data_IF_144595032365
#
_entry.id   IF_144595032365
#
_cell.length_a   1.000
_cell.length_b   1.000
_cell.length_c   1.000
_cell.angle_alpha   90.00
_cell.angle_beta   90.00
_cell.angle_gamma   90.00
#
_symmetry.space_group_name_H-M   'P 1'
#
loop_
_entity.id
_entity.type
_entity.pdbx_description
1 polymer ?
#
# COMPACT_ATOMS: atom_id res chain seq x y z
N UNK A 1 -17.10 -15.02 7.22
CA UNK A 1 -16.31 -15.03 6.16
C UNK A 1 -15.45 -13.61 6.02
N UNK A 2 -15.69 -12.61 6.48
CA UNK A 2 -15.69 -10.78 6.69
C UNK A 2 -13.82 -11.30 7.45
N UNK A 3 -13.81 -12.05 8.34
CA UNK A 3 -12.73 -12.06 9.15
C UNK A 3 -11.82 -12.71 8.20
N UNK A 4 -11.85 -13.69 7.52
CA UNK A 4 -10.99 -14.26 6.83
C UNK A 4 -10.19 -13.73 5.33
N UNK A 5 -11.16 -12.54 5.24
CA UNK A 5 -10.82 -11.93 3.86
C UNK A 5 -10.40 -10.52 4.02
N UNK A 6 -11.49 -9.97 5.35
CA UNK A 6 -11.32 -8.40 5.09
C UNK A 6 -12.68 -7.89 4.83
N UNK A 7 -13.30 -7.01 5.56
CA UNK A 7 -14.21 -6.49 5.02
C UNK A 7 -14.61 -5.66 3.83
N UNK A 8 -14.88 -5.69 2.81
CA UNK A 8 -14.86 -4.39 1.34
C UNK A 8 -16.12 -3.36 1.43
N UNK A 9 -16.87 -4.24 2.26
CA UNK A 9 -18.39 -3.33 1.96
C UNK A 9 -19.06 -3.37 0.61
N UNK A 10 -19.90 -2.52 0.28
CA UNK A 10 -20.98 -2.14 -0.90
C UNK A 10 -20.41 -0.58 -1.61
N UNK A 11 -20.06 -0.01 -0.68
CA UNK A 11 -20.26 1.40 -1.04
C UNK A 11 -18.83 2.24 -0.84
N UNK A 12 -17.74 2.33 -2.10
CA UNK A 12 -16.59 3.40 -1.73
C UNK A 12 -17.08 4.94 -1.36
N UNK A 13 -16.31 5.37 -0.33
CA UNK A 13 -16.72 6.81 -0.60
C UNK A 13 -15.03 7.50 -1.30
N UNK A 14 -15.41 8.59 -1.25
CA UNK A 14 -14.58 9.50 -1.75
C UNK A 14 -14.29 10.47 -0.88
N UNK A 15 -13.75 11.06 0.36
CA UNK A 15 -13.86 12.07 1.13
C UNK A 15 -15.23 12.16 1.49
N UNK A 16 -15.89 10.69 2.18
CA UNK A 16 -16.91 10.58 2.73
C UNK A 16 -18.12 10.84 1.86
N UNK A 17 -18.08 11.04 0.40
CA UNK A 17 -19.55 11.67 -0.48
C UNK A 17 -18.67 10.52 -1.25
N UNK A 18 -20.21 9.79 -2.19
CA UNK A 18 -20.55 8.55 -2.86
C UNK A 18 -20.42 9.59 -4.37
N UNK A 19 -19.41 8.72 -5.22
CA UNK A 19 -18.94 9.27 -6.56
C UNK A 19 -19.46 10.52 -6.44
N UNK A 20 -18.67 11.46 -5.89
CA UNK A 20 -18.32 12.53 -6.43
C UNK A 20 -18.14 13.56 -7.87
N UNK A 21 -18.49 14.46 -8.01
CA UNK A 21 -18.21 15.26 -8.92
C UNK A 21 -16.73 16.37 -8.75
N UNK A 22 -15.56 16.50 -9.32
CA UNK A 22 -15.23 17.01 -9.50
C UNK A 22 -14.68 17.86 -10.70
N UNK A 23 -14.44 18.94 -10.64
CA UNK A 23 -13.85 20.04 -11.65
C UNK A 23 -12.71 20.57 -12.06
N UNK A 24 -12.39 20.24 -13.54
CA UNK A 24 -10.87 20.39 -14.09
C UNK A 24 -10.48 21.34 -14.80
N UNK A 25 -10.01 21.98 -15.66
CA UNK A 25 -9.66 23.50 -17.08
C UNK A 25 -9.08 22.34 -17.81
N UNK A 26 -9.50 22.40 -19.23
CA UNK A 26 -8.44 21.76 -20.02
C UNK A 26 -6.74 22.02 -20.07
N UNK A 27 -6.02 21.44 -19.68
CA UNK A 27 -4.20 22.34 -19.74
C UNK A 27 -3.61 21.91 -18.49
N UNK A 28 -4.87 22.11 -17.38
CA UNK A 28 -5.12 22.54 -16.31
C UNK A 28 -4.07 20.63 -15.49
N UNK A 29 -3.08 21.18 -15.19
CA UNK A 29 -2.31 19.96 -13.98
C UNK A 29 -3.06 19.63 -12.36
N UNK A 30 -3.93 18.94 -11.84
CA UNK A 30 -3.83 18.71 -10.32
C UNK A 30 -3.13 17.84 -9.75
N UNK A 31 -2.42 18.14 -8.69
CA UNK A 31 -1.98 17.53 -7.50
C UNK A 31 -3.07 16.73 -6.52
N UNK A 32 -3.48 15.65 -6.75
CA UNK A 32 -3.70 14.11 -5.96
C UNK A 32 -3.19 13.98 -4.19
N UNK A 33 -3.66 14.09 -3.55
CA UNK A 33 -3.04 13.16 -2.36
C UNK A 33 -4.16 11.91 -2.08
N UNK A 34 -4.08 10.82 -2.60
CA UNK A 34 -4.84 9.59 -2.38
C UNK A 34 -4.45 8.81 -1.18
N UNK A 35 -5.08 8.68 -0.51
CA UNK A 35 -5.14 7.26 0.48
C UNK A 35 -6.11 6.11 0.45
N UNK A 36 -5.66 4.92 0.14
CA UNK A 36 -6.66 4.03 0.49
C UNK A 36 -7.04 3.61 2.25
N UNK A 37 -7.67 4.53 2.38
CA UNK A 37 -8.45 4.27 3.99
C UNK A 37 -9.24 3.14 3.84
N UNK A 38 -9.42 2.34 3.11
CA UNK A 38 -10.51 1.12 3.77
C UNK A 38 -10.04 0.40 4.48
N UNK A 39 -10.45 -0.96 4.70
CA UNK A 39 -10.27 -2.05 5.56
C UNK A 39 -9.57 -2.92 5.69
N UNK A 40 -9.81 -3.28 4.08
CA UNK A 40 -9.25 -4.36 3.21
C UNK A 40 -9.62 -4.29 1.42
N UNK A 41 -9.95 -3.30 1.11
CA UNK A 41 -10.29 -3.33 -0.14
C UNK A 41 -9.15 -2.49 -0.80
N UNK A 42 -8.56 -3.45 -1.83
CA UNK A 42 -7.24 -2.62 -2.70
C UNK A 42 -7.59 -1.83 -3.76
N UNK A 43 -7.35 -0.91 -3.97
CA UNK A 43 -8.17 0.31 -5.33
C UNK A 43 -6.94 -0.06 -6.21
N UNK A 44 -7.12 -0.37 -7.24
CA UNK A 44 -6.50 -0.54 -8.50
C UNK A 44 -6.99 0.51 -9.71
N UNK A 45 -6.54 1.90 -9.45
CA UNK A 45 -6.72 3.36 -9.98
C UNK A 45 -6.67 3.42 -11.27
N UNK A 46 -7.72 3.56 -12.38
CA UNK A 46 -7.22 4.34 -13.57
C UNK A 46 -8.36 5.58 -13.86
N UNK A 47 -7.59 6.38 -14.45
CA UNK A 47 -8.46 7.73 -14.52
C UNK A 47 -8.78 7.59 -16.56
N UNK A 48 -10.23 7.46 -16.79
CA UNK A 48 -10.73 7.31 -17.93
C UNK A 48 -9.77 8.24 -18.70
N UNK A 49 -9.13 8.04 -20.36
CA UNK A 49 -8.86 8.55 -21.25
C UNK A 49 -7.23 9.56 -20.96
N UNK A 50 -6.70 8.95 -19.55
CA UNK A 50 -5.38 9.62 -18.58
C UNK A 50 -4.86 9.13 -18.10
N UNK A 51 -3.43 9.06 -18.13
CA UNK A 51 -2.67 8.77 -17.78
C UNK A 51 -2.05 9.41 -16.45
N UNK A 52 -1.49 8.82 -15.63
CA UNK A 52 -1.39 9.33 -13.99
C UNK A 52 0.40 9.73 -14.37
N UNK A 53 1.00 10.76 -13.54
CA UNK A 53 2.25 10.65 -13.01
C UNK A 53 2.57 11.01 -12.00
N UNK A 54 3.32 9.66 -11.14
CA UNK A 54 3.03 9.48 -9.91
C UNK A 54 4.92 10.71 -9.31
N UNK A 55 4.01 10.98 -8.06
CA UNK A 55 5.53 12.32 -7.72
C UNK A 55 5.91 12.02 -6.53
N UNK A 56 5.02 11.14 -5.77
CA UNK A 56 4.91 10.83 -4.01
C UNK A 56 4.66 9.09 -4.06
N UNK A 57 5.36 8.73 -2.38
CA UNK A 57 4.56 7.40 -2.07
C UNK A 57 4.31 7.95 -0.24
N UNK A 58 4.15 7.17 0.63
CA UNK A 58 3.74 7.38 2.19
C UNK A 58 5.02 8.42 2.59
N UNK A 59 6.15 7.83 2.08
CA UNK A 59 7.14 8.80 3.16
C UNK A 59 7.61 10.03 2.53
N UNK A 60 7.13 10.83 1.44
CA UNK A 60 6.81 11.61 0.76
C UNK A 60 7.06 11.56 -0.59
N UNK A 61 7.73 13.08 -1.54
CA UNK A 61 8.36 13.15 -2.54
C UNK A 61 9.28 12.06 -3.12
N UNK A 62 9.04 11.41 -4.50
CA UNK A 62 10.22 10.92 -5.67
C UNK A 62 11.32 11.76 -5.30
N UNK A 63 12.34 11.33 -6.24
CA UNK A 63 13.91 11.87 -6.38
C UNK A 63 13.18 12.96 -8.31
N UNK A 64 12.16 12.29 -8.83
CA UNK A 64 11.83 12.15 -10.03
C UNK A 64 10.61 12.11 -10.44
N UNK A 65 9.51 12.74 -11.25
CA UNK A 65 8.22 12.22 -11.83
C UNK A 65 8.15 10.79 -12.47
N UNK A 66 7.29 9.64 -11.92
CA UNK A 66 7.08 8.98 -12.86
C UNK A 66 6.02 8.65 -13.70
N UNK A 67 6.28 9.31 -14.97
CA UNK A 67 4.90 9.88 -15.73
C UNK A 67 4.77 8.61 -16.61
N UNK A 68 3.36 8.37 -17.27
CA UNK A 68 2.72 7.29 -18.01
C UNK A 68 2.02 6.46 -17.19
N UNK A 69 1.64 6.30 -16.31
CA UNK A 69 1.47 5.16 -15.42
C UNK A 69 -0.75 5.25 -15.81
N UNK A 70 -1.35 3.78 -16.61
CA UNK A 70 -1.91 3.63 -16.96
C UNK A 70 -3.20 3.28 -15.77
N UNK A 71 -2.52 2.89 -14.93
CA UNK A 71 -3.03 2.88 -13.59
C UNK A 71 -2.19 2.53 -11.99
N UNK A 72 -2.52 2.68 -11.10
CA UNK A 72 -1.69 2.25 -10.05
C UNK A 72 -2.39 1.53 -9.11
N UNK A 73 -1.88 0.80 -8.32
CA UNK A 73 -2.75 -0.47 -6.90
C UNK A 73 -1.89 0.31 -6.14
N UNK A 74 -3.16 0.43 -4.95
CA UNK A 74 -3.17 0.93 -3.84
C UNK A 74 -3.80 0.22 -2.59
N UNK A 75 -3.07 -0.99 -1.89
CA UNK A 75 -3.25 -1.34 -0.58
C UNK A 75 -3.66 -0.31 0.68
N UNK A 76 -4.43 -1.84 0.97
CA UNK A 76 -4.73 -0.75 2.53
C UNK A 76 -3.56 0.39 3.31
N UNK A 77 -3.90 1.27 3.99
CA UNK A 77 -3.34 2.34 3.99
C UNK A 77 -2.18 2.84 2.87
N UNK A 78 -1.83 2.17 2.07
CA UNK A 78 -0.63 3.02 1.28
C UNK A 78 -1.30 4.09 0.63
N UNK A 79 -0.58 5.39 0.52
CA UNK A 79 -0.51 6.53 0.10
C UNK A 79 0.28 7.04 -1.38
N UNK A 80 0.13 7.65 -2.17
CA UNK A 80 0.64 7.95 -3.45
C UNK A 80 0.07 9.89 -3.63
N UNK A 81 0.45 10.26 -3.92
CA UNK A 81 0.80 11.71 -4.90
C UNK A 81 0.92 11.58 -6.45
N UNK A 82 -0.19 12.03 -7.14
CA UNK A 82 -0.13 12.08 -8.54
C UNK A 82 -0.42 13.08 -9.04
N UNK A 83 0.36 13.65 -10.17
CA UNK A 83 -0.31 14.96 -11.13
C UNK A 83 -1.20 14.43 -11.69
N UNK A 84 -2.55 14.36 -12.33
CA UNK A 84 -3.64 14.26 -13.31
C UNK A 84 -3.23 15.71 -14.26
N UNK A 85 -2.96 15.44 -15.47
CA UNK A 85 -2.91 16.58 -16.67
C UNK A 85 -4.15 16.68 -17.26
N UNK A 86 -5.34 17.85 -17.46
CA UNK A 86 -6.12 17.52 -18.28
C UNK A 86 -5.96 17.47 -19.59
N UNK A 87 -6.29 16.45 -20.21
CA UNK A 87 -6.03 16.32 -21.98
C UNK A 87 -6.82 16.35 -22.60
N UNK A 88 -8.30 16.25 -22.07
CA UNK A 88 -9.39 16.55 -22.84
C UNK A 88 -9.93 17.78 -23.46
N UNK A 89 -10.59 17.51 -24.01
CA UNK A 89 -11.35 19.03 -24.91
C UNK A 89 -12.58 19.39 -23.60
N UNK A 90 -13.06 20.77 -24.00
CA UNK A 90 -13.62 21.31 -22.72
C UNK A 90 -15.05 20.86 -23.04
N UNK A 91 -15.89 19.87 -22.21
CA UNK A 91 -17.34 19.51 -21.84
C UNK A 91 -17.24 18.50 -22.30
N UNK A 92 -15.96 17.69 -22.08
CA UNK A 92 -15.27 16.46 -21.88
C UNK A 92 -15.85 15.99 -20.36
N UNK A 93 -16.02 14.70 -19.97
CA UNK A 93 -15.48 13.93 -18.48
C UNK A 93 -14.94 12.84 -18.54
N UNK A 94 -13.90 12.44 -17.72
CA UNK A 94 -12.98 11.66 -16.80
C UNK A 94 -13.85 11.14 -15.48
N UNK A 95 -14.05 9.70 -15.72
CA UNK A 95 -13.92 8.75 -14.46
C UNK A 95 -12.67 7.82 -13.71
N UNK A 96 -12.37 8.19 -12.91
CA UNK A 96 -11.81 8.17 -11.77
C UNK A 96 -12.33 6.02 -11.11
N UNK A 97 -11.76 5.20 -11.81
CA UNK A 97 -12.17 3.69 -11.31
C UNK A 97 -11.20 3.78 -10.55
N UNK A 98 -11.80 2.35 -9.50
CA UNK A 98 -11.35 0.83 -9.64
C UNK A 98 -11.12 -0.14 -10.13
N UNK A 99 -10.26 -0.66 -10.96
CA UNK A 99 -10.22 -1.87 -11.72
C UNK A 99 -10.60 -3.16 -11.10
N UNK A 100 -10.33 -4.42 -11.16
CA UNK A 100 -11.04 -5.51 -10.75
C UNK A 100 -9.33 -5.62 -10.25
N UNK A 101 -9.07 -6.34 -9.09
CA UNK A 101 -8.22 -6.93 -8.67
C UNK A 101 -8.34 -7.91 -7.69
N UNK A 102 -7.14 -9.05 -7.82
CA UNK A 102 -7.46 -10.53 -7.18
C UNK A 102 -6.38 -10.60 -6.43
N UNK A 103 -6.36 -9.99 -5.06
CA UNK A 103 -5.83 -10.19 -4.37
C UNK A 103 -5.33 -11.68 -3.49
N UNK A 104 -6.28 -12.80 -4.51
CA UNK A 104 -6.01 -14.14 -3.31
C UNK A 104 -6.65 -14.47 -2.68
N UNK A 105 -6.75 -15.78 -1.82
CA UNK A 105 -7.56 -16.04 -0.65
C UNK A 105 -8.12 -17.78 -1.22
N UNK A 106 -8.82 -18.06 -0.41
CA UNK A 106 -9.70 -19.35 -0.71
C UNK A 106 -10.69 -19.27 -1.81
N UNK A 107 -11.04 -19.64 -2.90
CA UNK A 107 -12.20 -19.68 -3.49
C UNK A 107 -12.12 -17.73 -4.19
N UNK A 108 -13.32 -17.78 -4.98
CA UNK A 108 -13.81 -16.68 -5.71
C UNK A 108 -14.16 -15.37 -4.73
N UNK A 109 -13.95 -15.64 -3.31
CA UNK A 109 -14.18 -14.71 -2.32
C UNK A 109 -12.91 -13.22 -2.28
N UNK A 110 -11.85 -13.80 -3.04
CA UNK A 110 -10.89 -12.41 -2.87
C UNK A 110 -10.81 -11.39 -3.89
N UNK A 111 -11.53 -11.85 -5.06
CA UNK A 111 -11.43 -11.46 -6.31
C UNK A 111 -12.62 -10.27 -6.57
N UNK A 112 -11.93 -9.16 -6.60
CA UNK A 112 -12.69 -8.13 -6.81
C UNK A 112 -13.24 -8.01 -8.30
N UNK A 113 -14.48 -9.12 -9.06
CA UNK A 113 -14.66 -9.26 -10.53
C UNK A 113 -14.96 -8.01 -11.52
N UNK A 114 -15.29 -6.72 -10.67
CA UNK A 114 -16.08 -5.68 -11.08
C UNK A 114 -15.33 -4.21 -11.06
N UNK A 115 -15.50 -3.45 -11.79
CA UNK A 115 -15.07 -2.10 -12.63
C UNK A 115 -15.52 -1.30 -10.99
N UNK A 116 -14.95 -0.17 -10.64
CA UNK A 116 -16.17 0.17 -9.42
C UNK A 116 -15.96 1.75 -9.57
N UNK A 117 -16.76 2.64 -10.35
CA UNK A 117 -16.70 4.20 -10.38
C UNK A 117 -16.66 4.66 -8.85
N UNK A 118 -15.51 5.85 -9.01
CA UNK A 118 -15.17 6.37 -7.81
C UNK A 118 -15.58 8.02 -7.66
N UNK A 119 -15.67 8.46 -8.95
CA UNK A 119 -15.94 9.98 -8.88
C UNK A 119 -15.65 10.41 -10.13
N UNK A 120 -16.44 11.27 -10.39
CA UNK A 120 -16.19 11.81 -12.39
C UNK A 120 -15.60 13.25 -11.80
N UNK A 121 -14.91 13.33 -13.29
CA UNK A 121 -14.16 14.61 -13.29
C UNK A 121 -14.68 15.54 -14.47
N UNK A 122 -15.05 16.62 -14.57
CA UNK A 122 -15.64 17.39 -15.95
C UNK A 122 -14.95 18.43 -16.10
N UNK A 123 -14.88 18.23 -17.23
CA UNK A 123 -14.02 19.87 -18.05
C UNK A 123 -14.82 20.80 -17.87
N UNK A 124 -14.28 21.71 -17.49
CA UNK A 124 -14.85 23.30 -17.75
C UNK A 124 -14.71 23.83 -19.22
N UNK A 125 -14.90 24.80 -19.29
CA UNK A 125 -15.10 25.34 -21.23
C UNK A 125 -13.80 26.64 -20.82
N UNK A 126 -13.49 26.90 -19.93
CA UNK A 126 -12.45 27.86 -19.80
C UNK A 126 -10.90 26.94 -19.78
N UNK A 127 -10.36 26.75 -20.97
CA UNK A 127 -8.59 26.82 -20.61
C UNK A 127 -7.72 26.99 -19.37
N UNK A 128 -6.42 26.63 -19.96
CA UNK A 128 -5.70 27.04 -19.23
C UNK A 128 -4.01 26.64 -19.24
N UNK A 129 -2.95 26.86 -19.38
CA UNK A 129 -1.70 27.19 -20.11
C UNK A 129 -1.32 25.87 -19.20
N UNK A 130 -0.43 24.64 -19.58
CA UNK A 130 0.23 23.38 -18.72
C UNK A 130 1.24 24.11 -18.20
N UNK A 131 1.08 23.31 -16.85
CA UNK A 131 2.20 24.03 -16.33
C UNK A 131 3.35 22.86 -16.13
N UNK A 132 4.69 22.79 -16.95
CA UNK A 132 5.68 21.77 -16.92
C UNK A 132 6.22 21.36 -15.21
N UNK A 133 5.97 20.09 -14.91
CA UNK A 133 6.63 19.76 -13.97
C UNK A 133 8.23 19.76 -13.51
N UNK A 134 9.26 19.76 -12.54
CA UNK A 134 10.19 19.82 -12.47
C UNK A 134 10.68 18.60 -12.84
N UNK A 135 12.25 18.09 -13.34
CA UNK A 135 12.49 16.94 -13.57
C UNK A 135 12.99 15.96 -12.39
N UNK A 136 13.42 17.34 -11.00
CA UNK A 136 13.62 16.46 -10.20
C UNK A 136 12.64 17.59 -8.87
N UNK A 137 12.33 16.28 -8.31
CA UNK A 137 11.19 16.46 -6.57
C UNK A 137 12.13 16.90 -5.81
N UNK A 138 13.06 15.75 -5.12
CA UNK A 138 13.27 15.67 -4.11
C UNK A 138 15.04 15.07 -3.67
N UNK A 139 15.64 14.71 -3.13
CA UNK A 139 16.64 13.67 -3.12
C UNK A 139 16.28 12.89 -1.59
N UNK A 140 16.50 11.76 -2.14
CA UNK A 140 16.59 10.32 -1.57
C UNK A 140 17.84 9.70 -1.65
N UNK A 141 17.96 10.09 0.11
CA UNK A 141 19.32 8.99 0.16
C UNK A 141 18.87 7.48 -0.37
N UNK A 142 20.09 6.76 -0.28
CA UNK A 142 20.20 5.16 -0.55
C UNK A 142 20.66 5.14 0.70
N UNK A 143 19.64 3.94 1.58
CA UNK A 143 20.69 3.50 2.39
C UNK A 143 21.57 2.44 2.82
N UNK A 144 21.78 2.16 1.76
CA UNK A 144 22.85 1.50 1.56
C UNK A 144 22.72 0.10 1.61
N UNK A 145 24.28 -0.54 2.36
CA UNK A 145 24.43 -2.17 2.71
C UNK A 145 23.82 -2.17 4.44
N UNK A 146 22.93 -3.13 4.06
CA UNK A 146 22.27 -3.72 5.96
C UNK A 146 23.38 -3.78 6.77
N UNK A 147 23.71 -3.68 7.73
CA UNK A 147 24.41 -4.65 9.40
C UNK A 147 23.86 -6.07 9.86
N UNK A 148 22.78 -5.84 9.69
CA UNK A 148 21.78 -6.34 10.06
C UNK A 148 20.99 -7.15 9.80
N UNK A 149 20.20 -8.49 9.73
CA UNK A 149 18.88 -8.90 8.42
C UNK A 149 18.12 -9.69 9.78
N UNK A 150 16.88 -9.17 9.24
CA UNK A 150 15.60 -9.75 10.16
C UNK A 150 14.79 -10.47 9.58
N UNK A 151 14.44 -11.40 9.97
CA UNK A 151 13.47 -11.91 8.63
C UNK A 151 11.84 -12.28 9.52
N UNK A 152 10.42 -11.77 8.79
CA UNK A 152 9.13 -12.50 9.04
C UNK A 152 8.57 -13.17 8.08
N UNK A 153 7.51 -14.14 8.90
CA UNK A 153 7.01 -15.27 7.69
C UNK A 153 5.58 -14.27 8.30
N UNK A 154 4.72 -14.39 7.21
CA UNK A 154 3.41 -13.81 7.43
C UNK A 154 2.79 -15.38 7.21
N UNK A 155 1.94 -16.07 8.19
CA UNK A 155 1.15 -17.35 8.01
C UNK A 155 -0.06 -17.24 8.17
N UNK A 156 -0.76 -18.60 8.09
CA UNK A 156 -2.35 -18.59 8.84
C UNK A 156 -2.68 -19.97 9.62
N UNK A 157 -3.25 -20.08 10.26
CA UNK A 157 -3.05 -21.46 10.48
C UNK A 157 -4.90 -21.50 11.33
N UNK A 158 -5.10 -22.80 11.38
CA UNK A 158 -6.35 -23.09 12.19
C UNK A 158 -5.92 -23.44 13.65
N UNK A 159 -6.57 -22.10 14.42
CA UNK A 159 -6.37 -21.88 16.22
C UNK A 159 -6.90 -23.57 16.76
N UNK A 160 -6.29 -24.20 17.75
CA UNK A 160 -6.41 -25.12 18.38
C UNK A 160 -7.05 -24.55 19.67
N UNK A 161 -8.11 -23.74 19.26
CA UNK A 161 -9.34 -23.35 20.03
C UNK A 161 -9.81 -24.51 20.50
N UNK A 162 -10.35 -24.86 22.06
CA UNK A 162 -11.53 -26.09 22.19
C UNK A 162 -12.72 -26.21 21.70
N UNK A 163 -13.24 -27.31 21.42
CA UNK A 163 -14.61 -27.27 20.85
C UNK A 163 -15.93 -26.23 20.69
N UNK A 164 -15.51 -26.21 19.03
CA UNK A 164 -16.36 -24.62 18.59
C UNK A 164 -15.77 -24.66 17.40
N UNK A 165 -15.96 -25.01 16.38
CA UNK A 165 -15.56 -24.24 15.18
C UNK A 165 -13.74 -23.73 14.95
N UNK A 166 -12.86 -23.91 14.34
CA UNK A 166 -11.26 -23.40 14.60
C UNK A 166 -11.63 -21.84 13.63
N UNK A 167 -11.45 -20.89 14.43
CA UNK A 167 -10.91 -19.80 13.31
C UNK A 167 -10.20 -19.39 12.86
N UNK A 168 -9.88 -19.32 11.99
CA UNK A 168 -8.33 -19.11 10.77
C UNK A 168 -7.53 -17.91 11.76
N UNK A 169 -6.69 -17.93 12.33
CA UNK A 169 -5.41 -17.32 13.08
C UNK A 169 -4.73 -16.70 11.85
N UNK A 170 -4.40 -15.45 11.80
CA UNK A 170 -3.42 -14.72 11.49
C UNK A 170 -2.41 -14.66 12.17
N UNK A 171 -0.76 -14.96 11.37
CA UNK A 171 0.06 -15.05 12.27
C UNK A 171 1.30 -14.66 12.01
N UNK A 172 2.29 -13.50 12.41
CA UNK A 172 3.85 -13.22 12.13
C UNK A 172 4.55 -14.48 13.06
N UNK A 173 5.53 -14.99 12.01
CA UNK A 173 6.41 -16.20 12.79
C UNK A 173 6.09 -16.92 13.71
N UNK A 174 4.43 -17.37 13.27
CA UNK A 174 3.78 -18.63 13.93
C UNK A 174 2.91 -18.13 15.29
N UNK A 175 3.53 -16.79 15.46
CA UNK A 175 3.00 -16.08 17.02
C UNK A 175 1.80 -15.07 16.36
N UNK A 176 0.62 -14.95 17.34
CA UNK A 176 -0.43 -14.17 17.47
C UNK A 176 0.23 -13.20 18.53
N UNK A 177 -0.66 -11.67 17.94
CA UNK A 177 -0.28 -10.66 19.37
C UNK A 177 -0.28 -10.78 20.54
N UNK A 178 0.90 -10.47 20.91
CA UNK A 178 0.68 -9.67 22.56
C UNK A 178 1.33 -8.88 23.11
N UNK A 179 0.78 -7.90 23.80
CA UNK A 179 1.05 -6.58 23.80
C UNK A 179 1.94 -6.46 25.00
N UNK A 180 2.70 -7.24 25.61
CA UNK A 180 3.77 -7.76 26.67
C UNK A 180 4.68 -8.31 26.26
N UNK A 181 4.63 -9.03 25.11
CA UNK A 181 5.78 -9.08 24.20
C UNK A 181 6.49 -8.59 23.44
N UNK A 182 7.94 -8.51 23.67
CA UNK A 182 8.84 -8.07 22.07
C UNK A 182 8.95 -8.89 21.40
N UNK A 183 8.82 -8.51 20.50
CA UNK A 183 8.69 -9.61 19.27
C UNK A 183 9.72 -9.63 18.24
N UNK A 184 10.59 -7.88 18.26
CA UNK A 184 11.96 -7.48 17.60
C UNK A 184 12.53 -6.68 18.14
N UNK A 185 13.76 -6.87 18.20
CA UNK A 185 14.54 -5.43 18.95
C UNK A 185 15.84 -5.39 18.02
N UNK A 186 15.50 -3.78 17.57
CA UNK A 186 16.45 -3.38 16.77
C UNK A 186 17.23 -1.61 17.80
N UNK A 187 18.67 -1.88 16.83
CA UNK A 187 19.20 -0.88 17.68
C UNK A 187 19.09 0.81 16.67
N UNK A 188 18.76 2.09 17.11
CA UNK A 188 18.61 3.54 16.73
C UNK A 188 20.20 3.34 15.97
N UNK A 189 19.48 4.00 14.70
CA UNK A 189 20.54 4.33 13.18
C UNK A 189 21.16 3.33 13.08
N UNK A 190 20.70 1.51 13.23
CA UNK A 190 21.86 0.89 12.46
C UNK A 190 20.90 0.67 11.21
N UNK A 191 21.51 -0.06 10.53
CA UNK A 191 20.91 -0.07 8.85
C UNK A 191 21.03 -1.68 8.84
N UNK A 192 19.08 -2.13 8.90
CA UNK A 192 18.56 -3.59 8.66
C UNK A 192 18.16 -3.74 7.77
N UNK A 193 18.18 -5.16 6.70
CA UNK A 193 17.80 -5.32 6.14
C UNK A 193 16.44 -7.01 6.36
N UNK A 194 15.11 -5.93 6.01
CA UNK A 194 14.44 -6.99 6.34
C UNK A 194 13.47 -8.07 5.24
N UNK A 195 13.44 -9.19 6.02
CA UNK A 195 12.77 -10.28 4.47
C UNK A 195 11.49 -10.19 5.01
N UNK A 196 10.29 -9.66 4.17
CA UNK A 196 8.87 -10.10 4.66
C UNK A 196 8.40 -11.47 3.71
N UNK A 197 8.60 -12.27 4.41
CA UNK A 197 7.57 -13.63 3.28
C UNK A 197 5.97 -13.91 3.80
N UNK A 198 5.29 -13.63 2.54
CA UNK A 198 3.98 -14.22 2.76
C UNK A 198 3.88 -15.64 1.99
N UNK A 199 3.29 -16.54 3.00
CA UNK A 199 3.11 -17.47 2.79
C UNK A 199 1.52 -18.16 2.15
N UNK A 200 1.02 -17.43 2.81
CA UNK A 200 -0.80 -16.90 2.45
C UNK A 200 -0.71 -17.18 1.26
N UNK A 201 -2.46 -17.85 0.78
CA UNK A 201 -2.63 -17.64 -1.02
C UNK A 201 -3.42 -16.16 -1.17
N UNK A 202 -2.93 -14.90 0.12
CA UNK A 202 -3.62 -13.97 0.00
C UNK A 202 -2.97 -12.41 0.39
N UNK A 203 -2.79 -11.81 -0.14
CA UNK A 203 -2.26 -10.42 -0.38
C UNK A 203 -1.88 -10.17 1.56
N UNK A 204 -0.95 -8.96 1.54
CA UNK A 204 -0.73 -8.71 3.05
C UNK A 204 -0.14 -7.32 3.12
N UNK A 205 -1.18 -6.53 3.19
CA UNK A 205 0.15 -5.13 3.48
C UNK A 205 0.59 -4.83 4.76
N UNK A 206 1.93 -5.11 4.66
CA UNK A 206 2.57 -4.71 5.86
C UNK A 206 2.83 -3.19 6.22
N UNK A 207 2.58 -2.75 7.14
CA UNK A 207 2.75 -1.55 7.97
C UNK A 207 4.12 -1.38 8.98
N UNK A 208 4.96 -0.55 8.89
CA UNK A 208 5.31 -0.37 10.28
C UNK A 208 6.07 0.76 10.59
N UNK A 209 5.05 1.05 11.91
CA UNK A 209 4.37 1.58 12.16
C UNK A 209 6.05 3.35 13.34
N UNK A 210 5.60 4.32 12.87
CA UNK A 210 6.24 5.44 13.23
C UNK A 210 7.79 5.20 12.31
N UNK A 211 8.29 4.29 11.19
CA UNK A 211 9.19 4.54 10.43
C UNK A 211 8.64 3.88 9.05
N UNK A 212 9.71 5.12 8.45
CA UNK A 212 9.98 4.45 6.63
C UNK A 212 11.27 3.66 6.54
N UNK A 213 11.07 2.76 5.59
CA UNK A 213 11.37 1.83 5.05
C UNK A 213 11.89 2.33 3.04
N UNK A 214 12.84 2.12 2.37
CA UNK A 214 13.16 1.58 1.25
C UNK A 214 12.85 0.15 0.85
N UNK A 215 12.08 -0.25 -0.71
CA UNK A 215 12.09 -1.45 -1.17
C UNK A 215 12.60 -1.94 -1.78
N UNK A 216 13.87 -2.67 -1.13
CA UNK A 216 15.09 -3.18 -2.59
C UNK A 216 14.76 -4.01 -3.54
N UNK A 217 13.67 -5.46 -3.38
CA UNK A 217 13.49 -6.34 -4.02
C UNK A 217 12.07 -6.76 -3.72
N UNK A 218 11.39 -7.46 -4.52
CA UNK A 218 10.63 -8.55 -4.44
C UNK A 218 10.66 -9.75 -5.20
N UNK A 219 10.57 -11.06 -4.94
CA UNK A 219 10.91 -12.35 -5.17
C UNK A 219 9.47 -12.56 -5.87
N UNK A 220 8.67 -13.50 -6.43
CA UNK A 220 7.31 -13.94 -6.59
C UNK A 220 7.31 -15.00 -7.42
N UNK A 221 7.24 -16.08 -7.14
CA UNK A 221 7.38 -17.73 -7.97
C UNK A 221 8.94 -17.65 -8.87
N UNK A 222 9.94 -17.63 -7.89
CA UNK A 222 11.35 -17.18 -8.09
C UNK A 222 11.85 -16.31 -8.94
N UNK A 223 10.94 -15.67 -9.45
CA UNK A 223 11.23 -14.22 -10.38
C UNK A 223 11.59 -13.05 -9.28
N UNK A 224 12.65 -12.47 -9.81
CA UNK A 224 13.51 -11.80 -8.70
C UNK A 224 12.92 -10.49 -9.61
N UNK A 225 12.93 -9.05 -8.65
CA UNK A 225 12.52 -7.74 -9.60
C UNK A 225 13.14 -6.46 -8.43
N UNK A 226 13.75 -5.56 -8.82
CA UNK A 226 14.18 -4.59 -8.22
C UNK A 226 12.99 -3.45 -8.20
N UNK A 227 12.57 -2.38 -7.16
CA UNK A 227 11.91 -1.83 -7.49
C UNK A 227 12.24 -0.34 -8.60
N UNK A 228 11.59 -0.31 -9.40
CA UNK A 228 11.55 0.77 -10.44
C UNK A 228 12.03 2.10 -10.12
N UNK A 229 12.14 2.89 -8.85
CA UNK A 229 12.23 3.89 -8.23
C UNK A 229 12.37 4.13 -6.61
N UNK A 230 13.43 4.55 -6.16
CA UNK A 230 13.88 4.88 -5.18
C UNK A 230 12.63 5.46 -4.17
N UNK A 231 11.87 5.04 -3.31
CA UNK A 231 11.07 5.76 -2.52
C UNK A 231 11.24 5.39 -1.08
N UNK A 232 10.65 6.28 -0.24
CA UNK A 232 10.26 6.49 1.39
C UNK A 232 9.03 5.24 1.47
N UNK A 233 8.67 4.56 2.23
CA UNK A 233 7.33 3.83 2.52
C UNK A 233 7.42 3.77 4.13
N UNK A 234 5.90 3.35 4.51
CA UNK A 234 5.84 2.77 5.61
C UNK A 234 4.92 1.70 5.44
N UNK A 235 4.09 1.55 4.17
CA UNK A 235 3.27 0.48 4.19
C UNK A 235 3.86 -0.40 2.41
N UNK A 236 3.61 -1.35 2.40
CA UNK A 236 3.94 -2.43 1.20
C UNK A 236 2.74 -3.59 1.52
N UNK A 237 2.49 -3.62 0.03
CA UNK A 237 1.75 -4.98 -0.04
C UNK A 237 2.77 -6.55 -0.55
N UNK A 238 2.35 -7.36 0.14
CA UNK A 238 3.34 -8.16 -0.05
C UNK A 238 2.52 -9.44 -0.50
N UNK A 239 1.96 -9.47 -1.56
CA UNK A 239 1.76 -10.35 -2.76
C UNK A 239 1.56 -12.29 -1.75
N UNK A 240 0.40 -12.58 -2.48
CA UNK A 240 0.78 -13.87 -2.15
C UNK A 240 1.78 -14.69 -3.12
N UNK A 241 2.18 -15.97 -1.59
CA UNK A 241 3.79 -16.64 -1.90
C UNK A 241 4.86 -15.44 -2.41
N UNK A 242 4.69 -14.11 -2.16
CA UNK A 242 5.58 -12.68 -2.57
C UNK A 242 6.63 -13.11 -1.23
N UNK A 243 8.33 -12.83 -0.98
CA UNK A 243 8.72 -12.35 -0.40
C UNK A 243 9.30 -11.08 -1.14
N UNK A 244 9.06 -9.54 -0.23
CA UNK A 244 9.54 -8.55 -0.03
C UNK A 244 11.01 -7.94 0.77
N UNK A 245 12.66 -7.43 -0.12
CA UNK A 245 12.93 -7.12 0.97
C UNK A 245 12.99 -5.68 1.24
N UNK A 246 12.99 -5.27 2.53
CA UNK A 246 12.99 -3.62 3.02
C UNK A 246 14.48 -3.49 3.62
N UNK A 247 15.17 -2.32 3.26
CA UNK A 247 16.18 -1.34 3.66
C UNK A 247 15.15 -0.64 4.97
N UNK A 248 15.38 -0.49 6.55
CA UNK A 248 14.62 -0.24 7.35
C UNK A 248 16.14 0.95 8.30
N UNK A 249 15.72 1.95 8.85
CA UNK A 249 16.35 2.87 9.79
C UNK A 249 15.70 2.73 10.96
N UNK A 250 15.62 2.61 12.24
CA UNK A 250 15.27 2.97 13.87
C UNK A 250 16.48 4.20 13.87
N UNK A 251 15.01 5.41 13.81
CA UNK A 251 16.16 6.80 14.25
C UNK A 251 15.02 7.20 15.76
N UNK A 252 14.24 6.49 16.33
CA UNK A 252 14.18 6.83 17.78
C UNK A 252 13.59 5.11 18.37
N UNK A 253 13.88 5.60 19.96
CA UNK A 253 13.87 4.67 20.74
C UNK A 253 12.84 4.39 21.45
N UNK A 254 12.48 3.31 21.72
CA UNK A 254 10.52 3.31 22.05
C UNK A 254 10.27 1.83 21.57
N UNK A 255 9.24 1.53 21.93
CA UNK A 255 8.20 0.50 21.26
C UNK A 255 7.16 0.98 19.97
N UNK A 256 6.82 0.40 19.46
CA UNK A 256 6.09 0.29 17.98
C UNK A 256 5.61 -0.77 17.34
N UNK A 257 4.68 -0.57 16.64
CA UNK A 257 4.11 -2.01 16.06
C UNK A 257 4.51 -2.02 14.88
N UNK A 258 4.25 -3.22 13.72
CA UNK A 258 3.96 -3.63 12.54
C UNK A 258 3.31 -4.97 12.58
N UNK A 259 2.45 -4.41 11.33
CA UNK A 259 0.89 -5.16 11.39
C UNK A 259 0.89 -5.28 9.93
N UNK A 260 -0.07 -6.37 10.15
CA UNK A 260 -0.71 -6.19 8.23
C UNK A 260 -2.01 -5.04 8.20
N UNK A 261 -2.38 -4.62 7.39
CA UNK A 261 -3.27 -3.25 8.07
C UNK A 261 -4.30 -3.50 7.12
N UNK A 262 -4.99 -5.27 6.69
CA UNK A 262 -6.39 -5.59 6.27
C UNK A 262 -6.92 -5.45 8.27
N UNK A 263 -7.70 -4.76 8.26
CA UNK A 263 -8.02 -4.65 9.71
C UNK A 263 -8.33 -5.71 11.04
N UNK A 264 -9.12 -6.27 9.90
CA UNK A 264 -9.44 -7.55 10.94
C UNK A 264 -8.44 -8.80 10.67
N UNK A 265 -7.78 -8.98 10.21
CA UNK A 265 -6.18 -9.43 10.31
C UNK A 265 -5.44 -9.17 11.17
N UNK A 266 -5.30 -7.81 11.33
CA UNK A 266 -4.72 -7.09 12.85
C UNK A 266 -5.35 -7.42 13.85
N UNK A 267 -6.86 -7.12 14.16
CA UNK A 267 -7.78 -7.58 14.91
C UNK A 267 -7.68 -9.04 15.53
N UNK A 268 -7.37 -10.03 15.00
CA UNK A 268 -6.87 -11.18 14.54
C UNK A 268 -5.32 -11.39 15.54
N UNK A 269 -4.89 -10.69 15.37
CA UNK A 269 -3.25 -10.64 16.05
C UNK A 269 -2.06 -10.75 15.13
N UNK A 270 -2.41 -10.68 14.04
CA UNK A 270 -1.42 -10.78 12.91
C UNK A 270 -0.23 -9.17 13.18
N UNK A 271 -0.09 -9.04 13.98
CA UNK A 271 0.70 -7.81 14.76
C UNK A 271 2.17 -7.78 15.78
N UNK A 272 3.45 -7.37 15.47
CA UNK A 272 3.87 -7.86 16.88
C UNK A 272 4.72 -6.59 17.27
N UNK A 273 5.57 -6.38 18.40
CA UNK A 273 5.79 -5.73 19.26
C UNK A 273 7.72 -5.21 18.55
N UNK A 274 7.84 -4.02 17.98
CA UNK A 274 9.09 -4.04 17.79
C UNK A 274 9.72 -3.13 18.70
N UNK A 275 10.64 -3.20 19.69
CA UNK A 275 11.55 -2.37 20.95
C UNK A 275 12.62 -1.73 20.05
N UNK A 276 13.38 -0.55 19.99
CA UNK A 276 14.03 0.21 19.66
C UNK A 276 15.40 0.75 20.86
N UNK A 277 16.20 0.24 20.88
CA UNK A 277 17.14 0.30 21.86
C UNK A 277 18.59 0.96 21.34
N UNK A 278 19.02 1.32 22.43
CA UNK A 278 19.88 2.44 21.66
C UNK A 278 21.52 1.48 21.48
#
# INVERSE_FOLDING_TARGET
MDWQTGREGNYVLVNGQYQPVLTIKPGQSQRWRVLNATNARYLRLALTGHTLTLIGTDGGLLGSPVPGLDEILLAPAERVEVIVTANLSSAASAVLRSLPYDRGGMGMMGTSSTTIPLLTVNYTSAATAAVALPGALNSIADLGVATTNKRLVFSSGMGMGGMGGGMMSFLIDGKSFDPSRVDLTSRVNEIEQWTIENRPSMDHPFHLQATRFQVVSRTRRGVRATEPYLAWRDTVNVAAFETVVLNVVQHQLGKRMYHCHILEHESQGMMGVLEVVA
#
